data_IF_804628868804
#
_entry.id   IF_804628868804
#
_cell.length_a   1.000
_cell.length_b   1.000
_cell.length_c   1.000
_cell.angle_alpha   90.00
_cell.angle_beta   90.00
_cell.angle_gamma   90.00
#
_symmetry.space_group_name_H-M   'P 1'
#
loop_
_entity.id
_entity.type
_entity.pdbx_description
1 polymer ?
#
# COMPACT_ATOMS: atom_id res chain seq x y z
N UNK A 1 29.23 -16.49 31.21
CA UNK A 1 27.85 -15.17 31.10
C UNK A 1 28.21 -14.41 30.31
N UNK A 2 27.27 -14.00 29.37
CA UNK A 2 27.56 -12.32 28.66
C UNK A 2 26.61 -11.51 29.55
N UNK A 3 27.87 -10.31 29.98
CA UNK A 3 26.79 -9.23 30.55
C UNK A 3 26.54 -8.05 29.55
N UNK A 4 25.33 -7.91 29.38
CA UNK A 4 24.50 -6.96 28.85
C UNK A 4 24.66 -5.57 29.47
N UNK A 5 23.96 -4.29 28.53
CA UNK A 5 24.22 -3.15 28.85
C UNK A 5 22.69 -3.13 30.75
N UNK A 6 22.09 -3.95 30.40
CA UNK A 6 20.64 -3.58 31.65
C UNK A 6 21.67 -4.36 33.25
N UNK A 7 22.51 -5.62 33.03
CA UNK A 7 23.04 -5.95 33.78
C UNK A 7 24.01 -4.68 34.43
N UNK A 8 24.77 -4.16 33.79
CA UNK A 8 25.42 -3.20 34.57
C UNK A 8 25.03 -2.11 35.28
N UNK A 9 23.48 -1.93 34.05
CA UNK A 9 22.73 -0.69 35.48
C UNK A 9 22.10 -0.95 36.32
N UNK A 10 21.95 -2.41 36.48
CA UNK A 10 20.94 -2.86 37.50
C UNK A 10 22.42 -2.70 39.26
N UNK A 11 23.55 -3.24 38.57
CA UNK A 11 24.54 -3.30 39.20
C UNK A 11 24.72 -1.91 39.87
N UNK A 12 24.62 -0.81 38.98
CA UNK A 12 24.72 1.04 39.04
C UNK A 12 23.83 1.08 39.77
N UNK A 13 22.62 0.56 39.66
CA UNK A 13 21.28 0.84 40.76
C UNK A 13 21.46 0.42 42.78
N UNK A 14 21.96 -0.66 42.38
CA UNK A 14 22.60 -1.33 43.53
C UNK A 14 23.33 -1.27 43.94
N UNK A 15 24.51 -0.17 44.06
CA UNK A 15 25.59 0.31 44.70
C UNK A 15 25.09 2.01 44.79
N UNK A 16 24.29 2.61 43.82
CA UNK A 16 23.27 3.62 43.76
C UNK A 16 22.31 3.37 45.48
N UNK A 17 21.80 2.25 45.71
CA UNK A 17 21.14 1.90 46.73
C UNK A 17 22.04 1.59 47.98
N UNK A 18 23.35 0.96 47.90
CA UNK A 18 24.67 0.96 48.87
C UNK A 18 24.80 2.33 49.34
N UNK A 19 24.58 3.44 48.74
CA UNK A 19 25.10 4.41 49.34
C UNK A 19 27.01 4.78 48.48
N UNK A 20 27.45 4.47 47.44
CA UNK A 20 28.58 4.54 47.03
C UNK A 20 28.32 5.80 46.49
N UNK A 21 29.90 6.28 46.05
CA UNK A 21 29.99 7.48 45.34
C UNK A 21 29.68 6.52 43.97
N UNK A 22 29.80 7.69 42.95
CA UNK A 22 30.17 7.50 41.60
C UNK A 22 31.24 6.99 41.51
N UNK A 23 32.34 7.54 41.95
CA UNK A 23 33.53 6.88 41.56
C UNK A 23 34.16 5.32 41.82
N UNK A 24 33.73 5.77 43.54
CA UNK A 24 33.45 3.99 43.85
C UNK A 24 32.92 3.20 42.98
N UNK A 25 32.04 3.16 42.67
CA UNK A 25 30.91 2.37 41.84
C UNK A 25 31.76 1.95 40.18
N UNK A 26 32.27 3.24 39.66
CA UNK A 26 33.19 2.82 38.37
C UNK A 26 34.20 1.98 38.68
N UNK A 27 35.01 2.64 40.26
CA UNK A 27 36.12 1.25 40.36
C UNK A 27 35.97 0.21 40.46
N UNK A 28 34.71 -0.08 41.16
CA UNK A 28 34.12 -1.78 41.37
C UNK A 28 34.12 -1.97 40.25
N UNK A 29 33.14 -1.09 39.21
CA UNK A 29 33.11 -2.08 38.00
C UNK A 29 34.39 -2.49 37.10
N UNK A 30 35.08 -1.02 37.33
CA UNK A 30 36.62 -1.59 36.45
C UNK A 30 37.11 -2.49 36.92
N UNK A 31 37.53 -2.71 37.88
CA UNK A 31 37.64 -3.88 38.52
C UNK A 31 37.70 -5.11 38.53
N UNK A 32 36.34 -5.09 38.31
CA UNK A 32 35.52 -6.67 38.31
C UNK A 32 35.41 -6.93 36.99
N UNK A 33 34.95 -5.87 35.72
CA UNK A 33 34.39 -5.76 34.60
C UNK A 33 35.58 -5.52 33.58
N UNK A 34 36.46 -5.20 33.95
CA UNK A 34 37.53 -4.21 32.60
C UNK A 34 36.95 -3.63 31.65
N UNK A 35 37.75 -4.31 30.31
CA UNK A 35 37.39 -3.95 29.21
C UNK A 35 35.43 -3.93 29.41
N UNK A 36 34.86 -4.49 29.83
CA UNK A 36 33.55 -4.61 29.35
C UNK A 36 32.70 -3.82 30.37
N UNK A 37 33.38 -3.22 31.35
CA UNK A 37 32.83 -2.16 32.30
C UNK A 37 32.40 -0.90 31.43
N UNK A 38 31.19 0.04 31.58
CA UNK A 38 30.62 0.70 31.06
C UNK A 38 31.41 2.09 31.71
N UNK A 39 32.03 2.83 30.84
CA UNK A 39 32.66 4.44 30.91
C UNK A 39 31.89 5.13 32.14
N UNK A 40 32.91 5.26 32.94
CA UNK A 40 32.86 6.80 33.99
C UNK A 40 31.72 7.81 33.47
N UNK A 41 31.11 8.39 32.43
CA UNK A 41 30.41 8.73 32.15
C UNK A 41 29.00 7.95 32.27
N UNK A 42 28.86 7.08 31.50
CA UNK A 42 27.81 6.37 31.63
C UNK A 42 27.23 6.18 32.89
N UNK A 43 28.18 5.66 33.93
CA UNK A 43 27.86 5.41 35.28
C UNK A 43 27.15 7.11 36.11
N UNK A 44 28.25 7.66 35.74
CA UNK A 44 27.71 9.11 36.27
C UNK A 44 25.97 10.06 35.80
N UNK A 45 25.74 9.08 34.58
CA UNK A 45 24.48 9.57 33.76
C UNK A 45 23.16 8.98 34.63
N UNK A 46 24.11 7.65 34.79
CA UNK A 46 22.84 6.95 35.97
C UNK A 46 22.51 7.03 36.68
N UNK A 47 23.21 7.64 37.82
CA UNK A 47 23.34 7.92 39.13
C UNK A 47 22.49 9.67 39.16
N UNK A 48 22.60 10.21 37.99
CA UNK A 48 21.92 11.61 37.71
C UNK A 48 20.67 10.94 37.99
N UNK A 49 20.04 10.37 36.63
CA UNK A 49 18.46 9.68 36.43
C UNK A 49 18.19 9.03 38.00
N UNK A 50 18.27 8.58 38.63
CA UNK A 50 18.26 7.75 39.59
C UNK A 50 17.77 8.89 40.56
N UNK A 51 19.05 9.82 40.90
CA UNK A 51 18.44 10.93 41.87
C UNK A 51 17.27 11.62 40.98
N UNK A 52 17.57 11.70 39.75
CA UNK A 52 16.10 12.36 39.42
C UNK A 52 14.72 11.52 39.77
N UNK A 53 14.90 10.63 40.41
CA UNK A 53 13.58 9.40 40.71
C UNK A 53 13.48 8.58 39.92
N UNK A 54 14.14 8.41 38.67
CA UNK A 54 14.09 6.58 38.03
C UNK A 54 14.27 5.39 38.87
N UNK A 55 13.47 4.66 38.25
CA UNK A 55 13.39 3.27 39.09
C UNK A 55 13.59 2.00 37.88
N UNK A 56 13.23 2.70 36.29
CA UNK A 56 13.64 1.53 35.56
C UNK A 56 15.12 1.47 35.23
N UNK A 57 15.09 0.42 34.54
CA UNK A 57 16.19 0.08 34.55
C UNK A 57 16.53 0.13 32.60
N UNK A 58 15.79 -0.25 32.24
CA UNK A 58 15.06 -0.81 30.58
C UNK A 58 15.48 0.75 30.50
N UNK A 59 15.86 0.57 28.52
CA UNK A 59 15.67 2.12 27.94
C UNK A 59 14.31 2.31 27.78
N UNK A 60 14.13 3.59 27.76
CA UNK A 60 13.04 4.31 27.60
C UNK A 60 12.81 4.31 26.06
N UNK A 61 11.32 4.48 25.79
CA UNK A 61 11.15 4.04 24.20
C UNK A 61 11.84 5.66 23.30
N UNK A 62 12.38 5.25 22.59
CA UNK A 62 12.87 6.24 21.72
C UNK A 62 12.30 7.02 20.63
N UNK A 63 11.86 8.15 20.48
CA UNK A 63 11.43 8.58 19.43
C UNK A 63 12.46 8.64 18.14
N UNK A 64 12.02 7.58 17.56
CA UNK A 64 13.32 7.22 15.99
C UNK A 64 13.01 8.48 14.81
N UNK A 65 14.00 8.39 14.19
CA UNK A 65 13.13 8.98 12.71
C UNK A 65 11.81 9.01 12.39
N UNK A 66 10.82 9.23 11.67
CA UNK A 66 9.83 8.52 11.80
C UNK A 66 10.17 7.91 10.22
N UNK A 67 9.60 6.55 10.09
CA UNK A 67 9.39 5.91 9.15
C UNK A 67 9.17 6.34 7.82
N UNK A 68 8.37 7.45 7.75
CA UNK A 68 7.74 8.04 6.94
C UNK A 68 7.88 9.31 6.45
N UNK A 69 8.26 9.65 5.43
CA UNK A 69 8.02 11.62 4.99
C UNK A 69 7.07 11.72 4.48
N UNK A 70 5.56 10.51 4.41
CA UNK A 70 4.34 10.34 4.23
C UNK A 70 3.39 11.39 5.64
N UNK A 71 2.75 12.02 5.39
CA UNK A 71 1.82 12.33 6.78
C UNK A 71 0.21 12.38 6.00
N UNK A 72 -0.53 12.21 7.34
CA UNK A 72 -1.93 11.37 6.68
C UNK A 72 -2.24 12.53 5.93
N UNK A 73 -2.23 13.64 5.69
CA UNK A 73 -2.40 14.84 4.94
C UNK A 73 -2.21 14.68 3.93
N UNK A 74 -1.06 14.42 3.44
CA UNK A 74 -0.17 13.93 2.05
C UNK A 74 -1.18 12.32 1.28
N UNK A 75 -1.26 11.71 2.77
CA UNK A 75 -1.95 10.01 1.95
C UNK A 75 -3.58 10.64 1.30
N UNK A 76 -3.88 11.42 1.96
CA UNK A 76 -5.37 12.11 1.63
C UNK A 76 -5.55 12.56 0.52
N UNK A 77 -4.42 13.55 0.09
CA UNK A 77 -4.57 14.14 -1.04
C UNK A 77 -4.31 13.83 -2.11
N UNK A 78 -3.32 12.57 -2.02
CA UNK A 78 -3.32 11.63 -3.11
C UNK A 78 -4.37 10.35 -3.57
N UNK A 79 -5.28 10.71 -2.25
CA UNK A 79 -6.17 9.49 -2.16
C UNK A 79 -7.75 10.57 -3.05
N UNK A 80 -7.96 11.84 -3.06
CA UNK A 80 -8.75 12.82 -3.55
C UNK A 80 -8.19 12.95 -4.97
N UNK A 81 -7.26 12.86 -5.33
CA UNK A 81 -6.59 12.98 -6.76
C UNK A 81 -7.02 12.01 -7.37
N UNK A 82 -6.92 10.66 -7.20
CA UNK A 82 -7.85 9.31 -7.41
C UNK A 82 -8.91 9.04 -7.74
N UNK A 83 -9.51 9.82 -6.64
CA UNK A 83 -10.73 9.48 -6.71
C UNK A 83 -11.62 10.82 -7.76
N UNK A 84 -10.92 11.89 -7.95
CA UNK A 84 -11.13 12.85 -8.77
C UNK A 84 -11.15 12.23 -10.49
N UNK A 85 -9.73 12.05 -10.69
CA UNK A 85 -9.38 11.12 -11.99
C UNK A 85 -8.82 9.92 -11.80
N UNK A 86 -9.30 8.76 -12.32
CA UNK A 86 -8.44 7.75 -12.00
C UNK A 86 -7.42 7.39 -12.83
N UNK A 87 -7.18 8.21 -13.72
CA UNK A 87 -6.29 8.36 -14.94
C UNK A 87 -4.76 8.36 -14.50
N UNK A 88 -4.98 9.69 -13.28
CA UNK A 88 -3.91 10.13 -12.86
C UNK A 88 -2.40 9.40 -12.77
N UNK A 89 -1.52 10.10 -13.19
CA UNK A 89 -0.13 9.32 -13.37
C UNK A 89 0.62 9.74 -12.24
N UNK A 90 1.87 9.18 -11.92
CA UNK A 90 2.71 9.17 -11.18
C UNK A 90 3.71 10.84 -11.12
N UNK A 91 3.61 11.16 -12.33
CA UNK A 91 4.08 12.46 -12.44
C UNK A 91 3.05 13.92 -12.48
N UNK A 92 2.03 13.63 -12.84
CA UNK A 92 0.64 14.32 -12.33
C UNK A 92 0.34 14.58 -10.75
N UNK A 93 0.87 13.38 -10.29
CA UNK A 93 0.72 13.48 -8.97
C UNK A 93 1.86 13.99 -8.22
N UNK A 94 2.94 13.97 -8.84
CA UNK A 94 4.12 15.11 -8.38
C UNK A 94 4.14 16.08 -8.50
N UNK A 95 3.37 16.94 -9.82
CA UNK A 95 3.67 17.85 -10.13
C UNK A 95 2.51 18.52 -8.80
N UNK A 96 1.14 18.35 -9.04
CA UNK A 96 0.14 18.82 -7.81
C UNK A 96 0.69 18.60 -6.58
N UNK A 97 1.38 17.64 -5.88
CA UNK A 97 1.41 17.76 -4.64
C UNK A 97 2.90 18.08 -3.59
N UNK A 98 4.06 17.78 -4.68
CA UNK A 98 4.85 17.94 -4.38
C UNK A 98 5.97 16.88 -3.57
N UNK A 99 5.44 15.60 -4.51
CA UNK A 99 5.92 14.55 -3.38
C UNK A 99 6.21 13.56 -4.37
N UNK A 100 8.19 13.17 -3.74
CA UNK A 100 8.63 12.71 -4.77
C UNK A 100 8.43 10.92 -5.09
N UNK A 101 8.29 10.93 -6.54
CA UNK A 101 7.82 9.58 -7.15
C UNK A 101 7.69 8.33 -5.99
N UNK A 102 9.27 7.97 -5.17
CA UNK A 102 9.27 7.24 -4.23
C UNK A 102 8.19 6.98 -3.04
N UNK A 103 7.96 8.29 -2.57
CA UNK A 103 7.03 8.20 -1.59
C UNK A 103 5.46 8.37 -2.06
N UNK A 104 5.17 8.37 -3.66
CA UNK A 104 3.72 8.06 -4.18
C UNK A 104 3.28 6.85 -4.32
N UNK A 105 4.97 6.05 -4.82
CA UNK A 105 4.75 4.72 -4.79
C UNK A 105 4.49 3.65 -3.56
N UNK A 106 4.94 4.45 -2.19
CA UNK A 106 4.83 3.76 -0.77
C UNK A 106 3.27 4.18 -0.89
N UNK A 107 2.79 5.29 -0.78
CA UNK A 107 1.59 5.65 -0.43
C UNK A 107 0.47 5.27 -1.24
N UNK A 108 0.78 5.12 -3.01
CA UNK A 108 -0.27 3.80 -3.63
C UNK A 108 -0.25 2.64 -3.11
N UNK A 109 0.38 2.10 -3.12
CA UNK A 109 0.63 0.37 -2.47
C UNK A 109 0.62 0.11 -0.70
N UNK A 110 1.23 1.03 -0.18
CA UNK A 110 1.27 0.65 1.48
C UNK A 110 0.43 1.27 2.25
N UNK A 111 -0.31 2.25 1.93
CA UNK A 111 -1.12 2.92 2.36
C UNK A 111 -2.59 3.02 1.82
N UNK A 112 -2.62 2.95 0.72
CA UNK A 112 -4.08 3.41 -0.36
C UNK A 112 -4.16 1.50 -0.79
N UNK A 113 -3.38 1.10 -1.06
CA UNK A 113 -3.31 -0.45 -1.71
C UNK A 113 -3.56 -0.52 -2.85
N UNK A 114 -3.82 0.76 -3.63
CA UNK A 114 -4.48 0.79 -4.77
C UNK A 114 -3.93 -0.28 -5.92
N UNK A 115 -4.53 -0.32 -7.31
CA UNK A 115 -3.21 -1.30 -8.19
C UNK A 115 -4.02 -0.46 -10.10
N UNK A 116 -2.99 -0.41 -10.40
CA UNK A 116 -3.22 0.18 -11.67
C UNK A 116 -3.42 -0.83 -12.73
N UNK A 117 -4.96 -0.79 -13.27
CA UNK A 117 -5.49 -2.02 -13.73
C UNK A 117 -6.15 -1.42 -14.66
N UNK A 118 -6.33 -2.49 -16.12
CA UNK A 118 -6.81 -2.53 -17.65
C UNK A 118 -8.35 -2.39 -17.62
N UNK A 119 -9.15 -1.26 -17.47
CA UNK A 119 -10.43 -1.05 -18.00
C UNK A 119 -11.25 -2.69 -18.60
N UNK A 120 -11.99 -2.97 -18.08
CA UNK A 120 -12.72 -4.46 -19.17
C UNK A 120 -13.58 -3.35 -20.34
N UNK A 121 -13.12 -3.48 -21.61
CA UNK A 121 -14.02 -2.88 -22.66
C UNK A 121 -15.48 -3.60 -23.24
N UNK A 122 -16.43 -3.01 -22.99
CA UNK A 122 -17.57 -3.32 -23.06
C UNK A 122 -18.28 -2.52 -24.22
N UNK A 123 -18.66 -3.54 -24.94
CA UNK A 123 -19.33 -2.76 -26.63
C UNK A 123 -20.57 -1.80 -26.34
N UNK A 124 -21.38 -1.61 -25.05
CA UNK A 124 -22.37 -1.20 -25.00
C UNK A 124 -22.39 -1.14 -23.74
N UNK A 125 -23.01 0.41 -23.40
CA UNK A 125 -23.75 0.44 -21.64
C UNK A 125 -25.21 0.14 -22.11
N UNK A 126 -25.49 -0.80 -22.14
CA UNK A 126 -27.07 -1.79 -21.99
C UNK A 126 -28.32 -1.26 -21.05
N UNK A 127 -29.58 -0.71 -21.17
CA UNK A 127 -30.61 -0.47 -20.55
C UNK A 127 -31.06 -1.82 -19.96
N UNK A 128 -31.53 -1.54 -18.78
CA UNK A 128 -32.24 -3.15 -17.92
C UNK A 128 -32.80 -3.45 -18.72
N UNK A 129 -33.92 -3.02 -19.93
CA UNK A 129 -34.83 -3.55 -20.43
C UNK A 129 -34.07 -4.21 -21.65
N UNK A 130 -33.01 -3.76 -22.31
CA UNK A 130 -32.18 -4.62 -23.07
C UNK A 130 -31.77 -5.42 -22.48
N UNK A 131 -31.01 -5.61 -21.39
CA UNK A 131 -30.44 -6.84 -20.76
C UNK A 131 -31.81 -7.88 -20.26
N UNK A 132 -32.40 -7.67 -20.03
CA UNK A 132 -33.79 -8.58 -19.96
C UNK A 132 -33.89 -9.20 -21.01
N UNK A 133 -34.24 -8.48 -22.16
CA UNK A 133 -34.42 -9.02 -23.68
C UNK A 133 -33.63 -9.73 -24.17
N UNK A 134 -32.00 -9.40 -24.22
CA UNK A 134 -31.42 -10.25 -23.83
C UNK A 134 -31.25 -11.82 -23.63
N UNK A 135 -31.20 -11.64 -22.33
CA UNK A 135 -31.96 -13.00 -21.43
C UNK A 135 -32.80 -13.88 -21.71
N UNK A 136 -34.16 -13.13 -21.91
CA UNK A 136 -34.76 -13.89 -22.55
C UNK A 136 -35.10 -14.42 -24.15
N UNK A 137 -34.38 -13.88 -24.50
CA UNK A 137 -33.77 -14.75 -26.12
C UNK A 137 -32.60 -15.50 -26.11
N UNK A 138 -32.03 -15.24 -24.96
CA UNK A 138 -30.82 -16.32 -24.66
C UNK A 138 -31.87 -17.75 -24.56
N UNK A 139 -32.60 -17.39 -23.04
CA UNK A 139 -33.57 -18.75 -22.90
C UNK A 139 -34.34 -19.53 -23.95
N UNK A 140 -35.03 -18.53 -24.64
CA UNK A 140 -35.82 -19.29 -26.41
C UNK A 140 -35.04 -20.33 -26.87
N UNK A 141 -33.70 -19.57 -27.07
CA UNK A 141 -32.41 -19.81 -27.80
C UNK A 141 -32.01 -21.50 -27.82
N UNK A 142 -31.79 -21.55 -25.97
CA UNK A 142 -31.54 -22.82 -25.41
C UNK A 142 -32.86 -23.85 -25.40
N UNK A 143 -34.09 -22.89 -25.04
CA UNK A 143 -34.76 -24.25 -25.30
C UNK A 143 -34.88 -24.65 -26.84
N UNK A 144 -34.95 -24.17 -27.96
CA UNK A 144 -35.02 -24.08 -29.12
C UNK A 144 -34.35 -25.57 -29.38
N UNK A 145 -32.73 -25.38 -28.98
CA UNK A 145 -31.35 -25.96 -29.02
C UNK A 145 -31.58 -27.13 -28.50
N UNK A 146 -32.40 -27.28 -27.67
CA UNK A 146 -32.33 -28.70 -26.19
C UNK A 146 -31.14 -28.47 -25.51
N UNK A 147 -31.08 -27.13 -25.22
CA UNK A 147 -29.77 -27.04 -24.55
C UNK A 147 -28.60 -27.42 -25.08
N UNK A 148 -28.28 -27.32 -26.31
CA UNK A 148 -27.15 -27.34 -26.72
C UNK A 148 -27.03 -28.97 -28.12
N UNK A 149 -27.97 -29.59 -27.44
CA UNK A 149 -27.77 -31.29 -28.26
C UNK A 149 -28.66 -31.36 -28.96
N UNK A 150 -28.91 -30.48 -29.68
CA UNK A 150 -29.67 -30.00 -30.93
C UNK A 150 -28.99 -30.04 -32.21
N UNK A 151 -29.01 -30.74 -33.23
CA UNK A 151 -27.84 -31.02 -34.34
C UNK A 151 -28.39 -29.78 -35.21
N UNK A 152 -29.78 -29.11 -35.05
CA UNK A 152 -30.42 -28.04 -35.87
C UNK A 152 -29.39 -26.65 -36.10
N UNK A 153 -28.76 -26.80 -34.83
CA UNK A 153 -27.40 -25.77 -34.69
C UNK A 153 -26.62 -25.84 -35.97
N UNK A 154 -26.24 -27.06 -36.67
CA UNK A 154 -25.43 -27.00 -38.12
C UNK A 154 -26.03 -26.28 -39.13
N UNK A 155 -27.29 -26.04 -39.11
CA UNK A 155 -28.14 -25.38 -40.09
C UNK A 155 -28.28 -23.52 -39.71
N UNK A 156 -27.85 -23.00 -39.15
CA UNK A 156 -27.61 -21.64 -38.99
C UNK A 156 -26.03 -21.09 -39.85
N UNK A 157 -26.19 -20.68 -40.90
CA UNK A 157 -25.54 -19.88 -41.51
C UNK A 157 -26.19 -17.97 -40.67
N UNK A 158 -24.45 -17.42 -40.65
CA UNK A 158 -24.44 -16.17 -39.74
C UNK A 158 -23.34 -15.48 -40.66
N UNK A 159 -23.10 -14.51 -40.88
CA UNK A 159 -22.33 -13.69 -41.29
C UNK A 159 -22.45 -12.33 -40.71
N UNK A 160 -21.22 -11.15 -41.04
CA UNK A 160 -21.11 -10.21 -39.70
C UNK A 160 -20.01 -9.22 -40.94
N UNK A 161 -20.08 -7.82 -40.83
CA UNK A 161 -19.03 -7.02 -41.77
C UNK A 161 -17.52 -6.53 -40.35
N UNK A 162 -16.50 -6.63 -40.60
CA UNK A 162 -15.78 -6.15 -39.42
C UNK A 162 -14.69 -5.12 -40.59
N UNK A 163 -14.66 -4.22 -40.11
CA UNK A 163 -13.49 -2.98 -40.17
C UNK A 163 -11.65 -3.31 -40.31
N UNK A 164 -11.54 -3.49 -41.22
CA UNK A 164 -9.85 -3.12 -41.70
C UNK A 164 -9.25 -2.05 -41.28
N UNK A 165 -8.28 -1.47 -39.99
CA UNK A 165 -7.62 -0.19 -40.24
C UNK A 165 -6.83 -0.32 -40.67
N UNK A 166 -6.26 1.09 -41.80
CA UNK A 166 -4.81 1.33 -42.07
C UNK A 166 -3.92 1.82 -40.17
N UNK A 167 -4.63 2.45 -39.36
CA UNK A 167 -3.90 2.74 -38.33
C UNK A 167 -4.07 1.93 -37.04
N UNK A 168 -3.21 2.57 -36.03
CA UNK A 168 -3.31 1.34 -34.89
C UNK A 168 -4.29 1.39 -33.84
N UNK A 169 -5.58 1.03 -33.52
CA UNK A 169 -6.45 1.74 -32.54
C UNK A 169 -6.13 2.08 -31.65
N UNK A 170 -6.71 2.63 -30.45
CA UNK A 170 -6.55 3.00 -29.06
C UNK A 170 -5.97 1.44 -28.41
N UNK A 171 -4.74 1.50 -27.72
CA UNK A 171 -4.43 0.24 -27.07
C UNK A 171 -5.13 -0.55 -25.66
N UNK A 172 -5.32 -1.28 -25.13
CA UNK A 172 -6.10 -1.46 -23.86
C UNK A 172 -5.28 -0.93 -22.97
N UNK A 173 -3.81 -0.75 -22.64
CA UNK A 173 -3.11 0.08 -21.94
C UNK A 173 -3.56 1.10 -21.91
N UNK A 174 -3.83 1.86 -22.54
CA UNK A 174 -4.32 3.46 -22.79
C UNK A 174 -5.84 3.03 -21.57
N UNK A 175 -6.69 2.08 -21.46
CA UNK A 175 -7.38 2.43 -20.28
C UNK A 175 -7.42 2.08 -19.08
N UNK A 176 -5.77 1.96 -18.55
CA UNK A 176 -5.30 1.46 -17.23
C UNK A 176 -6.16 2.85 -16.07
N UNK A 177 -6.13 2.69 -14.91
CA UNK A 177 -6.55 3.05 -14.49
C UNK A 177 -6.58 2.72 -12.61
N UNK A 178 -6.91 3.66 -11.88
CA UNK A 178 -6.44 3.42 -10.56
C UNK A 178 -7.67 2.82 -9.84
N UNK A 179 -7.68 1.39 -8.88
CA UNK A 179 -8.80 1.09 -8.60
C UNK A 179 -8.12 0.11 -7.25
N UNK A 180 -9.46 0.80 -6.26
CA UNK A 180 -9.26 0.30 -4.74
C UNK A 180 -9.73 -1.01 -4.37
N UNK A 181 -8.78 -1.51 -3.10
CA UNK A 181 -9.20 -2.99 -3.34
C UNK A 181 -10.91 -3.74 -3.28
N UNK A 182 -11.75 -2.73 -2.62
CA UNK A 182 -13.48 -3.46 -3.53
C UNK A 182 -14.01 -3.10 -3.97
N UNK A 183 -12.98 -2.27 -4.92
CA UNK A 183 -14.11 -1.95 -6.22
C UNK A 183 -14.03 -3.00 -7.17
N UNK A 184 -15.68 -2.75 -8.41
CA UNK A 184 -15.23 -3.72 -9.40
C UNK A 184 -14.45 -3.18 -10.31
N UNK A 185 -13.92 -4.18 -11.19
CA UNK A 185 -13.54 -3.85 -12.16
C UNK A 185 -13.96 -3.14 -13.21
N UNK A 186 -13.68 -1.62 -13.57
CA UNK A 186 -13.89 -0.79 -14.39
C UNK A 186 -14.48 -1.00 -15.67
N UNK A 187 -15.41 -0.65 -16.21
CA UNK A 187 -15.90 -0.95 -17.74
C UNK A 187 -15.33 0.55 -18.58
N UNK A 188 -14.89 0.40 -19.65
CA UNK A 188 -14.32 1.48 -20.65
C UNK A 188 -15.98 0.91 -21.95
N UNK A 189 -16.69 1.94 -22.27
CA UNK A 189 -17.43 1.42 -23.54
C UNK A 189 -16.58 1.96 -24.73
N UNK A 190 -16.22 0.72 -25.39
CA UNK A 190 -15.48 0.66 -26.81
C UNK A 190 -16.93 0.51 -28.37
N UNK A 191 -16.89 2.19 -28.50
CA UNK A 191 -17.42 1.96 -29.59
C UNK A 191 -16.24 1.59 -30.41
N UNK A 192 -17.12 0.61 -31.68
CA UNK A 192 -16.79 0.99 -33.14
C UNK A 192 -16.98 2.67 -32.99
N UNK A 193 -15.32 3.39 -34.18
CA UNK A 193 -16.23 4.54 -34.43
C UNK A 193 -16.95 4.60 -35.74
N UNK A 194 -17.96 4.72 -35.82
CA UNK A 194 -18.95 5.31 -36.55
C UNK A 194 -18.60 6.55 -36.42
N UNK A 195 -17.92 7.36 -37.39
CA UNK A 195 -17.80 8.30 -38.04
C UNK A 195 -18.17 8.90 -38.81
N UNK A 196 -19.76 9.69 -38.73
CA UNK A 196 -20.65 10.78 -39.69
C UNK A 196 -19.61 10.50 -41.07
N UNK A 197 -20.16 10.47 -42.33
CA UNK A 197 -21.38 10.02 -42.92
C UNK A 197 -21.50 9.22 -43.52
#
# INVERSE_FOLDING_TARGET
>A
MELNREHFRAIIFHNFRRGLSRQECFDELNSLYSDKAPSYSTVKNWYNEFNRGRCSIQDESRAGRPKSVVVPEKINAVRELIKQDRHVTYREIEASLDISMTSINKILHEHLSVKKICSRWIPHNLTNAQKKARVDWCKEMLEKYIQGTSKTVYNIYTGDESWIYAYEPETKQQSTVWVFQDEAKPTKVVRGRSTSK
#
